data_IF_269475077651
#
_entry.id   IF_269475077651
#
_cell.length_a   1.000
_cell.length_b   1.000
_cell.length_c   1.000
_cell.angle_alpha   90.00
_cell.angle_beta   90.00
_cell.angle_gamma   90.00
#
_symmetry.space_group_name_H-M   'P 1'
#
loop_
_entity.id
_entity.type
_entity.pdbx_description
1 polymer ?
#
# COMPACT_ATOMS: atom_id res chain seq x y z
N UNK A 1 -17.22 -1.20 -5.19
CA UNK A 1 -16.17 -1.25 -3.77
C UNK A 1 -14.51 -1.16 -4.76
N UNK A 2 -13.88 -0.98 -3.99
CA UNK A 2 -12.70 0.04 -4.14
C UNK A 2 -11.55 -1.22 -3.92
N UNK A 3 -10.80 -1.97 -4.70
CA UNK A 3 -9.06 -2.21 -4.36
C UNK A 3 -8.35 -1.41 -3.99
N UNK A 4 -8.07 -0.86 -2.68
CA UNK A 4 -7.13 0.28 -2.72
C UNK A 4 -5.81 0.00 -2.20
N UNK A 5 -5.43 -1.55 -2.55
CA UNK A 5 -3.96 -2.53 -2.51
C UNK A 5 -4.40 -3.73 -3.50
N UNK A 6 -2.56 -3.91 -4.24
CA UNK A 6 -2.82 -5.12 -4.97
C UNK A 6 -1.76 -5.23 -5.82
N UNK A 7 -0.70 -6.48 -6.01
CA UNK A 7 -0.22 -6.30 -6.91
C UNK A 7 0.15 -6.93 -7.81
N UNK A 8 -1.10 -6.45 -9.06
CA UNK A 8 -1.58 -7.19 -10.11
C UNK A 8 -0.15 -6.96 -11.11
N UNK A 9 1.06 -6.65 -10.86
CA UNK A 9 1.97 -6.58 -11.55
C UNK A 9 2.71 -7.71 -10.97
N UNK A 10 2.72 -8.84 -10.42
CA UNK A 10 3.08 -9.91 -9.80
C UNK A 10 2.75 -11.16 -10.91
N UNK A 11 4.07 -11.64 -10.90
CA UNK A 11 4.56 -12.73 -11.84
C UNK A 11 2.72 -13.84 -11.90
N UNK A 12 2.45 -13.84 -10.68
CA UNK A 12 1.63 -15.18 -11.07
C UNK A 12 0.54 -14.39 -11.61
N UNK A 13 0.31 -13.34 -12.10
CA UNK A 13 -1.02 -13.17 -12.79
C UNK A 13 -0.54 -12.80 -14.48
N UNK A 14 0.31 -13.13 -14.72
CA UNK A 14 1.02 -12.92 -16.27
C UNK A 14 0.14 -13.31 -17.64
N UNK A 15 -0.36 -14.72 -16.98
CA UNK A 15 -0.77 -15.87 -17.90
C UNK A 15 -2.21 -15.40 -18.60
N UNK A 16 -3.18 -14.57 -16.63
CA UNK A 16 -4.87 -14.44 -16.70
C UNK A 16 -5.00 -13.33 -16.34
N UNK A 17 -4.33 -12.49 -16.04
CA UNK A 17 -4.83 -10.94 -15.82
C UNK A 17 -6.09 -10.02 -16.48
N UNK A 18 -6.13 -10.74 -17.72
CA UNK A 18 -7.46 -10.07 -18.56
C UNK A 18 -9.06 -11.25 -17.68
N UNK A 19 -8.73 -12.19 -17.33
CA UNK A 19 -9.36 -13.00 -16.74
C UNK A 19 -9.85 -12.66 -15.35
N UNK A 20 -8.55 -12.57 -14.36
CA UNK A 20 -8.56 -11.48 -13.34
C UNK A 20 -9.69 -10.11 -13.09
N UNK A 21 -9.00 -9.69 -14.10
CA UNK A 21 -9.96 -8.24 -14.01
C UNK A 21 -11.71 -8.84 -14.41
N UNK A 22 -12.03 -9.20 -15.10
CA UNK A 22 -13.24 -9.53 -15.83
C UNK A 22 -13.59 -10.23 -14.52
N UNK A 23 -13.10 -11.24 -13.89
CA UNK A 23 -14.34 -11.75 -12.88
C UNK A 23 -13.83 -10.42 -10.86
N UNK A 24 -13.18 -9.14 -11.59
CA UNK A 24 -13.11 -8.51 -10.71
C UNK A 24 -14.18 -7.31 -10.85
N UNK A 25 -14.09 -7.23 -11.94
CA UNK A 25 -15.50 -6.28 -12.50
C UNK A 25 -16.69 -6.80 -11.99
N UNK A 26 -16.74 -8.14 -12.36
CA UNK A 26 -18.34 -8.46 -12.20
C UNK A 26 -18.73 -8.96 -10.96
N UNK A 27 -17.72 -9.22 -9.84
CA UNK A 27 -18.09 -8.68 -8.18
C UNK A 27 -18.37 -7.59 -7.92
N UNK A 28 -18.48 -6.69 -8.92
CA UNK A 28 -19.03 -5.40 -8.48
C UNK A 28 -17.49 -4.17 -7.65
N UNK A 29 -16.02 -4.80 -8.16
CA UNK A 29 -14.94 -3.75 -7.78
C UNK A 29 -14.66 -3.19 -9.37
N UNK A 30 -15.08 -1.60 -8.59
CA UNK A 30 -15.27 -0.54 -9.77
C UNK A 30 -13.61 -0.03 -10.03
N UNK A 31 -12.69 -0.14 -9.06
CA UNK A 31 -11.41 0.31 -8.69
C UNK A 31 -10.09 -0.86 -8.75
N UNK A 32 -8.83 -0.54 -9.06
CA UNK A 32 -8.16 -1.04 -8.23
C UNK A 32 -6.91 0.01 -8.16
N UNK A 33 -6.28 -0.37 -7.46
CA UNK A 33 -4.54 0.73 -6.46
C UNK A 33 -3.42 -0.60 -6.84
N UNK A 34 -2.84 -0.39 -7.64
CA UNK A 34 -1.58 -1.26 -8.24
C UNK A 34 -0.47 -0.36 -7.61
N UNK A 35 0.45 -1.04 -7.03
CA UNK A 35 1.22 -0.11 -6.18
C UNK A 35 2.85 -0.71 -7.19
N UNK A 36 3.68 0.26 -6.69
CA UNK A 36 5.63 -0.66 -6.91
C UNK A 36 5.68 -1.01 -5.63
N UNK A 37 6.40 -2.03 -5.74
CA UNK A 37 7.45 -2.12 -4.61
C UNK A 37 9.14 -1.92 -4.99
N UNK A 38 9.41 -2.01 -6.06
CA UNK A 38 10.53 -1.54 -6.90
C UNK A 38 10.20 -0.91 -7.83
N UNK A 39 11.43 -0.04 -8.08
CA UNK A 39 12.03 0.76 -9.51
C UNK A 39 11.72 -0.27 -10.80
N UNK A 40 11.84 -1.75 -10.80
CA UNK A 40 11.48 -2.72 -11.79
C UNK A 40 10.16 -2.62 -12.02
N UNK A 41 8.80 -2.66 -11.44
CA UNK A 41 8.13 -2.31 -11.30
C UNK A 41 7.38 -1.30 -12.27
N UNK A 42 7.65 -0.31 -12.27
CA UNK A 42 7.32 0.98 -12.83
C UNK A 42 6.44 0.59 -14.55
N UNK A 43 7.59 0.03 -15.30
CA UNK A 43 7.13 -0.27 -16.93
C UNK A 43 5.98 -1.10 -16.46
N UNK A 44 5.49 -2.28 -15.33
CA UNK A 44 4.71 -3.18 -15.68
C UNK A 44 3.66 -2.68 -14.92
N UNK A 45 3.53 -1.86 -14.08
CA UNK A 45 2.24 -1.00 -13.47
C UNK A 45 1.65 -0.06 -14.51
N UNK A 46 2.75 0.57 -15.50
CA UNK A 46 2.02 1.44 -16.38
C UNK A 46 1.65 0.66 -17.77
N UNK A 47 1.97 -0.74 -17.70
CA UNK A 47 1.02 -1.39 -18.68
C UNK A 47 0.14 -2.00 -18.63
N UNK A 48 -0.19 -2.21 -17.26
CA UNK A 48 -1.67 -2.71 -16.79
C UNK A 48 -2.73 -0.61 -16.82
N UNK A 49 -1.89 0.11 -16.40
CA UNK A 49 -2.78 1.12 -16.42
C UNK A 49 -3.41 1.84 -17.61
N UNK A 50 -2.53 1.16 -18.82
CA UNK A 50 -2.74 1.31 -20.17
C UNK A 50 -3.54 0.31 -20.73
N UNK A 51 -3.30 -0.76 -20.31
CA UNK A 51 -4.01 -1.88 -20.77
C UNK A 51 -5.88 -1.75 -20.38
N UNK A 52 -6.28 -0.94 -18.71
CA UNK A 52 -7.19 -0.92 -18.31
C UNK A 52 -7.50 0.44 -17.77
N UNK A 53 -7.29 1.76 -18.48
CA UNK A 53 -7.62 2.38 -18.15
C UNK A 53 -8.82 3.32 -16.78
N UNK A 54 -9.37 2.77 -17.67
CA UNK A 54 -10.71 2.78 -16.34
C UNK A 54 -11.01 2.31 -15.17
N UNK A 55 -9.69 1.29 -15.10
CA UNK A 55 -10.37 0.20 -13.75
C UNK A 55 -8.88 0.08 -12.82
N UNK A 56 -7.74 0.50 -13.49
CA UNK A 56 -6.76 0.10 -12.94
C UNK A 56 -6.07 1.70 -12.43
N UNK A 57 -5.63 1.95 -11.29
CA UNK A 57 -5.21 3.57 -10.73
C UNK A 57 -3.71 3.12 -10.23
N UNK A 58 -2.56 3.69 -10.04
CA UNK A 58 -1.19 3.21 -9.73
C UNK A 58 -0.64 4.35 -8.81
N UNK A 59 0.02 4.15 -8.21
CA UNK A 59 0.87 4.54 -7.23
C UNK A 59 2.43 4.18 -6.90
N UNK A 60 3.07 4.86 -7.01
CA UNK A 60 4.55 4.76 -7.29
C UNK A 60 5.20 4.82 -5.48
N UNK A 61 6.27 3.99 -5.34
CA UNK A 61 6.92 4.10 -4.28
C UNK A 61 8.06 2.74 -4.26
N UNK A 62 9.24 3.19 -3.17
CA UNK A 62 9.81 2.22 -3.06
C UNK A 62 9.19 1.63 -1.47
N UNK A 63 8.92 0.09 -1.79
CA UNK A 63 9.21 -0.27 -0.87
C UNK A 63 10.13 -0.74 0.18
N UNK A 64 9.76 -1.31 1.81
CA UNK A 64 11.02 -1.48 2.82
C UNK A 64 11.47 -2.55 2.13
N UNK A 65 11.20 -3.44 1.21
CA UNK A 65 11.86 -4.75 1.08
C UNK A 65 12.32 -4.63 -0.40
N UNK A 66 13.26 -5.27 -0.75
CA UNK A 66 13.44 -5.19 -2.41
C UNK A 66 14.11 -6.53 -2.36
N UNK A 67 14.14 -7.28 -3.55
CA UNK A 67 14.60 -8.49 -3.95
C UNK A 67 15.99 -7.91 -4.86
N UNK A 68 17.07 -9.46 -4.26
CA UNK A 68 18.26 -9.03 -5.60
C UNK A 68 18.21 -10.15 -6.58
N UNK A 69 18.20 -9.01 -7.55
CA UNK A 69 18.32 -10.05 -9.21
C UNK A 69 18.97 -11.57 -9.25
N UNK A 70 19.72 -11.91 -8.22
CA UNK A 70 20.49 -13.21 -7.66
C UNK A 70 19.93 -14.21 -7.21
N UNK A 71 18.91 -14.27 -6.71
CA UNK A 71 18.15 -15.17 -6.26
C UNK A 71 18.81 -15.71 -4.95
N UNK A 72 19.98 -15.01 -4.37
CA UNK A 72 20.44 -15.10 -3.26
C UNK A 72 19.63 -14.69 -1.70
N UNK A 73 18.94 -15.25 -0.80
CA UNK A 73 18.44 -15.42 0.19
C UNK A 73 18.17 -13.89 0.49
N UNK A 74 17.49 -13.00 0.47
CA UNK A 74 16.75 -11.99 1.26
C UNK A 74 17.66 -10.92 0.86
N UNK A 75 17.66 -10.20 0.32
CA UNK A 75 18.08 -8.75 0.36
C UNK A 75 17.24 -7.78 1.34
N UNK A 76 17.59 -7.82 2.27
CA UNK A 76 17.64 -6.69 3.27
C UNK A 76 17.42 -5.10 3.35
N UNK A 77 16.53 -4.44 3.43
CA UNK A 77 16.40 -2.99 3.53
C UNK A 77 16.78 -2.35 2.43
N UNK A 78 16.18 -1.29 1.95
CA UNK A 78 16.78 -0.47 0.80
C UNK A 78 18.20 0.03 1.17
N UNK A 79 19.09 0.38 0.59
CA UNK A 79 20.47 0.43 0.69
C UNK A 79 21.07 1.60 0.79
N UNK A 80 21.30 2.22 1.42
CA UNK A 80 22.76 3.66 1.69
C UNK A 80 23.91 3.19 1.05
N UNK A 81 24.53 3.59 -0.10
CA UNK A 81 25.89 3.55 -0.43
C UNK A 81 26.44 4.56 -0.34
N UNK A 82 27.16 4.95 0.29
CA UNK A 82 27.84 6.00 0.89
C UNK A 82 29.12 6.10 -0.04
N UNK A 83 28.60 6.78 -1.44
CA UNK A 83 29.81 6.93 -2.32
C UNK A 83 30.88 8.45 -1.86
N UNK A 84 32.14 7.86 -1.50
CA UNK A 84 33.33 8.00 -0.75
C UNK A 84 33.52 9.97 -1.26
N UNK A 85 32.58 10.22 -2.39
CA UNK A 85 32.65 11.44 -3.36
C UNK A 85 31.52 12.21 -3.03
N UNK A 86 30.85 12.85 -2.51
CA UNK A 86 29.55 13.87 -3.02
C UNK A 86 29.33 14.95 -1.53
N UNK A 87 30.23 15.75 -0.62
CA UNK A 87 30.44 16.63 -0.05
C UNK A 87 29.50 17.65 -0.68
N UNK A 88 28.29 17.84 -1.32
CA UNK A 88 27.32 18.89 -1.17
C UNK A 88 27.19 19.83 0.20
N UNK A 89 26.99 20.96 -0.01
CA UNK A 89 26.67 21.78 1.15
C UNK A 89 24.94 21.80 1.49
N UNK A 90 24.30 20.58 1.12
CA UNK A 90 23.09 20.65 1.99
C UNK A 90 23.05 19.00 2.35
N UNK A 91 24.58 18.34 2.60
CA UNK A 91 24.80 17.12 3.72
C UNK A 91 23.52 16.10 3.89
N UNK A 92 23.41 15.51 2.41
CA UNK A 92 22.30 14.10 2.46
C UNK A 92 22.68 13.02 0.93
N UNK A 93 23.82 11.92 1.39
CA UNK A 93 24.03 11.18 0.63
C UNK A 93 22.52 10.54 -0.03
N UNK A 94 22.29 10.06 -1.22
CA UNK A 94 21.90 9.32 -2.01
C UNK A 94 21.86 8.17 -1.84
N UNK A 95 20.83 7.49 -1.53
CA UNK A 95 20.20 5.96 -2.02
C UNK A 95 20.26 5.64 -2.94
N UNK A 96 21.18 4.34 -3.06
CA UNK A 96 21.13 4.37 -4.77
C UNK A 96 20.12 3.82 -5.27
N UNK A 97 18.80 3.28 -4.62
CA UNK A 97 17.69 2.71 -4.68
C UNK A 97 16.21 3.75 -4.55
N UNK A 98 16.83 4.98 -4.41
CA UNK A 98 16.28 6.14 -4.58
C UNK A 98 16.88 6.76 -5.99
N UNK A 99 17.91 6.83 -6.82
CA UNK A 99 18.68 7.22 -7.64
C UNK A 99 17.28 7.49 -9.24
N UNK A 100 17.28 8.26 -9.59
CA UNK A 100 16.25 8.75 -10.39
C UNK A 100 14.69 7.90 -9.99
N UNK A 101 14.14 7.20 -8.74
CA UNK A 101 13.35 6.73 -8.81
C UNK A 101 12.05 8.49 -8.04
N UNK A 102 12.93 9.08 -7.86
CA UNK A 102 12.01 10.27 -7.24
C UNK A 102 11.71 11.18 -8.82
N UNK A 103 13.10 11.20 -9.63
CA UNK A 103 12.34 11.93 -11.01
C UNK A 103 11.22 11.04 -11.93
N UNK A 104 11.44 10.10 -11.36
CA UNK A 104 10.73 9.30 -12.38
C UNK A 104 9.19 9.46 -11.74
N UNK A 105 8.83 9.33 -10.54
CA UNK A 105 7.55 9.98 -9.35
C UNK A 105 6.70 11.34 -10.04
N UNK A 106 8.04 12.04 -9.93
CA UNK A 106 7.57 13.52 -10.75
C UNK A 106 6.89 13.68 -11.89
N UNK A 107 7.81 12.77 -13.09
CA UNK A 107 7.55 12.95 -14.31
C UNK A 107 6.35 12.15 -14.48
N UNK A 108 6.06 11.30 -13.91
CA UNK A 108 4.47 10.84 -13.41
C UNK A 108 3.63 11.19 -12.62
N UNK A 109 3.84 12.16 -12.18
CA UNK A 109 2.68 12.45 -10.90
C UNK A 109 1.70 12.82 -11.23
N UNK A 110 1.39 12.86 -12.60
CA UNK A 110 -0.08 13.71 -12.84
C UNK A 110 -1.43 12.20 -13.04
N UNK A 111 -0.49 10.94 -13.15
CA UNK A 111 -1.37 9.81 -13.32
C UNK A 111 -1.52 9.15 -12.22
N UNK A 112 -0.36 9.81 -11.35
CA UNK A 112 -0.42 8.75 -9.93
C UNK A 112 -1.84 9.00 -8.88
N UNK A 113 -2.37 8.17 -8.49
CA UNK A 113 -2.92 8.61 -7.28
C UNK A 113 -2.28 8.43 -5.97
N UNK A 114 -1.27 7.66 -5.72
CA UNK A 114 -1.09 7.78 -4.59
C UNK A 114 0.83 7.64 -4.32
N UNK A 115 1.29 7.87 -3.70
CA UNK A 115 2.61 7.59 -3.42
C UNK A 115 2.52 5.96 -2.60
N UNK A 116 3.45 4.95 -2.75
CA UNK A 116 2.94 3.84 -2.45
C UNK A 116 3.59 2.37 -3.45
N UNK A 117 4.05 1.48 -2.76
CA UNK A 117 4.16 1.08 -1.44
C UNK A 117 5.60 1.84 -0.93
N UNK A 118 4.75 1.95 0.53
CA UNK A 118 6.45 2.70 1.22
C UNK A 118 6.03 2.60 2.55
N UNK A 119 6.88 2.73 3.37
CA UNK A 119 6.88 2.53 4.83
C UNK A 119 8.18 1.88 5.91
N UNK A 120 7.88 0.71 6.83
CA UNK A 120 8.67 0.33 7.20
C UNK A 120 8.16 -1.17 7.86
N UNK A 121 9.33 -1.96 7.71
CA UNK A 121 9.55 -3.50 8.19
C UNK A 121 10.45 -3.62 9.04
N UNK A 122 10.28 -3.49 10.07
CA UNK A 122 10.96 -4.28 11.26
C UNK A 122 11.08 -5.41 11.78
N UNK A 123 10.61 -6.57 10.86
CA UNK A 123 10.83 -7.73 10.92
C UNK A 123 12.48 -8.43 11.52
N UNK A 124 12.14 -9.01 12.23
CA UNK A 124 13.72 -9.35 12.96
C UNK A 124 14.51 -9.98 11.45
N UNK A 125 14.34 -10.82 10.46
CA UNK A 125 14.90 -11.32 9.85
C UNK A 125 15.16 -10.53 8.54
N UNK A 126 14.39 -8.77 8.65
CA UNK A 126 14.72 -8.39 7.37
C UNK A 126 15.38 -7.28 8.13
N UNK A 127 15.28 -6.05 9.11
CA UNK A 127 15.55 -5.32 9.67
C UNK A 127 16.43 -5.72 11.02
N UNK A 128 17.85 -5.82 11.10
CA UNK A 128 17.91 -6.97 12.26
C UNK A 128 18.98 -5.73 13.53
N UNK A 129 19.32 -4.84 12.79
CA UNK A 129 20.11 -3.99 13.42
C UNK A 129 19.41 -2.34 13.37
N UNK A 130 19.76 -1.76 14.22
CA UNK A 130 19.52 -0.21 14.11
C UNK A 130 20.14 0.76 12.99
N UNK A 131 21.14 0.14 12.47
CA UNK A 131 21.39 0.71 11.27
C UNK A 131 20.60 0.32 10.10
N UNK A 132 20.26 -0.56 9.85
CA UNK A 132 18.96 -0.87 9.11
C UNK A 132 17.40 -0.66 8.92
N UNK A 133 17.25 0.09 10.65
CA UNK A 133 15.97 0.52 10.90
C UNK A 133 16.40 2.11 10.27
N UNK A 134 17.12 2.99 10.88
CA UNK A 134 17.64 4.58 10.31
C UNK A 134 17.35 4.19 9.06
N UNK A 135 17.80 3.34 8.17
CA UNK A 135 17.94 3.61 6.35
C UNK A 135 16.46 3.39 6.06
N UNK A 136 15.90 2.48 6.47
CA UNK A 136 14.17 2.39 6.17
C UNK A 136 13.79 3.67 6.42
N UNK A 137 13.97 4.26 7.57
CA UNK A 137 13.35 5.52 8.20
C UNK A 137 13.32 6.77 7.54
N UNK A 138 15.02 6.72 6.44
CA UNK A 138 15.46 7.97 6.21
C UNK A 138 14.78 7.92 4.39
N UNK A 139 14.65 6.45 4.19
CA UNK A 139 13.67 6.35 3.09
C UNK A 139 12.53 6.71 2.86
N UNK A 140 11.77 6.16 3.76
CA UNK A 140 10.44 6.54 4.36
C UNK A 140 10.31 7.95 4.13
N UNK A 141 10.74 8.59 5.10
CA UNK A 141 11.35 9.85 5.39
C UNK A 141 10.96 10.99 3.68
N UNK A 142 11.85 10.58 3.17
CA UNK A 142 12.15 11.17 1.73
C UNK A 142 10.15 10.71 0.92
N UNK A 143 10.14 9.64 0.85
CA UNK A 143 8.74 9.19 0.61
C UNK A 143 8.01 10.19 1.00
N UNK A 144 7.65 10.37 2.09
CA UNK A 144 6.63 10.97 3.20
C UNK A 144 6.51 12.48 2.39
N UNK A 145 7.87 13.56 2.49
CA UNK A 145 8.52 14.56 2.34
C UNK A 145 7.79 15.05 0.45
N UNK A 146 8.47 13.69 -0.45
CA UNK A 146 7.70 13.84 -1.81
C UNK A 146 6.12 13.42 -2.15
N UNK A 147 5.25 12.55 -1.16
CA UNK A 147 4.17 12.77 -1.47
C UNK A 147 3.62 13.80 -1.32
N UNK A 148 3.75 14.38 -0.10
CA UNK A 148 3.63 16.06 0.26
C UNK A 148 3.66 17.41 -0.38
N UNK A 149 4.99 17.31 -1.20
CA UNK A 149 5.38 18.03 -2.20
C UNK A 149 4.34 17.92 -3.52
N UNK A 150 3.68 17.04 -3.70
CA UNK A 150 3.14 16.30 -4.99
C UNK A 150 2.04 16.25 -4.56
N UNK A 151 1.55 16.65 -2.65
CA UNK A 151 -0.22 16.40 -2.28
C UNK A 151 -1.08 15.41 -3.20
N UNK A 152 0.29 14.53 -3.31
CA UNK A 152 -0.38 12.61 -3.19
C UNK A 152 -0.65 12.21 -1.51
N UNK A 153 -1.77 11.17 -1.61
CA UNK A 153 -2.00 10.13 -0.24
C UNK A 153 -0.72 9.21 -0.29
N UNK A 154 -0.19 8.80 0.62
CA UNK A 154 0.64 7.96 1.28
C UNK A 154 -0.35 6.46 0.89
N UNK A 155 0.09 5.54 0.60
CA UNK A 155 -0.04 4.05 0.59
C UNK A 155 1.27 3.66 1.33
N UNK A 156 0.99 2.91 2.98
CA UNK A 156 2.22 2.72 3.93
C UNK A 156 2.07 1.55 4.28
N UNK A 157 2.88 0.63 4.22
CA UNK A 157 3.49 -0.53 4.43
C UNK A 157 3.71 -0.37 6.43
N UNK A 158 3.76 -1.31 6.95
CA UNK A 158 4.01 -1.54 8.34
C UNK A 158 3.99 -2.95 8.86
N UNK A 159 4.91 -3.52 9.24
CA UNK A 159 5.40 -4.61 9.67
C UNK A 159 6.15 -4.69 10.90
N UNK A 160 5.87 -5.21 12.00
CA UNK A 160 6.64 -4.76 13.64
C UNK A 160 6.99 -3.27 13.41
N UNK A 161 6.51 -2.67 12.84
CA UNK A 161 6.92 -1.33 12.91
C UNK A 161 5.75 0.03 13.27
N UNK A 162 4.24 -0.70 13.73
CA UNK A 162 3.17 0.05 13.86
C UNK A 162 3.40 1.24 14.55
N UNK A 163 4.09 1.83 15.48
CA UNK A 163 4.67 2.89 16.32
C UNK A 163 5.16 3.84 15.74
N UNK A 164 6.35 3.12 15.35
CA UNK A 164 7.53 4.28 14.80
C UNK A 164 7.06 4.55 13.56
N UNK A 165 6.15 4.15 12.49
CA UNK A 165 5.36 4.28 11.54
C UNK A 165 4.46 5.45 11.40
N UNK A 166 3.68 5.36 12.47
CA UNK A 166 2.53 6.53 13.08
C UNK A 166 3.20 7.65 13.41
N UNK A 167 4.24 7.61 14.51
CA UNK A 167 5.20 8.37 14.79
C UNK A 167 5.76 9.15 13.93
N UNK A 168 6.75 8.82 12.74
CA UNK A 168 7.09 9.54 11.51
C UNK A 168 6.01 9.97 10.59
N UNK A 169 5.44 9.41 10.24
CA UNK A 169 3.89 10.02 9.54
C UNK A 169 3.76 11.48 10.55
N UNK A 170 3.09 11.27 11.83
CA UNK A 170 3.08 12.23 12.28
C UNK A 170 3.75 13.43 12.56
N UNK A 171 5.38 13.50 12.38
CA UNK A 171 6.22 14.28 12.90
C UNK A 171 6.60 14.78 11.40
N UNK A 172 6.36 14.07 10.71
CA UNK A 172 6.75 14.65 8.98
C UNK A 172 5.22 15.07 8.26
N UNK A 173 4.31 15.50 9.19
CA UNK A 173 3.27 16.14 8.69
C UNK A 173 2.10 15.53 7.49
N UNK A 174 2.30 14.40 7.57
CA UNK A 174 1.53 13.50 6.65
C UNK A 174 -0.05 13.39 7.18
N UNK A 175 -1.10 13.92 6.33
CA UNK A 175 -2.88 14.30 6.31
C UNK A 175 -3.42 12.74 6.06
N UNK A 176 -2.96 12.43 4.63
CA UNK A 176 -3.57 11.36 3.63
C UNK A 176 -2.90 10.60 3.58
N UNK A 177 -3.28 9.46 4.44
CA UNK A 177 -2.47 7.56 4.77
C UNK A 177 -3.26 7.43 4.47
N UNK A 178 -3.45 5.72 4.11
CA UNK A 178 -3.69 4.19 4.05
C UNK A 178 -2.94 3.49 4.91
N UNK A 179 -2.93 2.50 5.99
CA UNK A 179 -1.95 1.88 6.80
C UNK A 179 -2.52 1.04 6.24
N UNK A 180 -2.36 0.29 5.01
CA UNK A 180 -2.36 -1.18 4.61
C UNK A 180 -1.89 -2.60 5.30
N UNK A 181 -2.92 -3.71 5.11
CA UNK A 181 -2.97 -4.47 5.80
C UNK A 181 -1.68 -4.54 6.94
N UNK A 182 -2.63 -3.57 8.01
CA UNK A 182 -1.88 -2.82 9.69
C UNK A 182 -1.89 -4.18 10.70
N UNK A 183 -0.20 -4.63 10.61
CA UNK A 183 -0.21 -5.49 11.12
C UNK A 183 0.07 -5.15 13.15
N UNK A 184 -0.59 -3.77 13.40
CA UNK A 184 -0.20 -3.42 14.76
C UNK A 184 -1.53 -3.92 15.63
N UNK A 185 -1.38 -3.31 17.04
CA UNK A 185 -2.36 -3.68 17.81
C UNK A 185 -3.36 -2.15 17.50
N UNK A 186 -4.79 -2.90 17.98
CA UNK A 186 -5.68 -1.93 17.92
C UNK A 186 -5.47 -0.18 18.17
N UNK A 187 -4.55 -0.51 19.54
CA UNK A 187 -4.94 1.10 19.94
C UNK A 187 -3.75 1.32 19.56
N UNK A 188 -2.64 1.13 18.82
CA UNK A 188 -1.78 1.95 17.30
C UNK A 188 -2.82 2.14 16.15
N UNK A 189 -3.30 1.53 16.39
CA UNK A 189 -4.21 1.94 15.28
C UNK A 189 -4.99 2.82 15.16
N UNK A 190 -5.80 3.27 16.82
CA UNK A 190 -6.89 4.37 17.18
C UNK A 190 -5.52 6.09 17.21
N UNK A 191 -4.24 5.69 17.11
CA UNK A 191 -3.33 6.62 17.39
C UNK A 191 -3.86 7.00 15.68
N UNK A 192 -3.22 6.70 14.99
CA UNK A 192 -3.44 6.68 13.57
C UNK A 192 -5.27 7.42 13.50
N UNK A 193 -6.01 6.96 13.52
CA UNK A 193 -7.38 7.00 13.40
C UNK A 193 -7.78 8.49 13.89
N UNK A 194 -7.46 8.57 15.43
CA UNK A 194 -7.39 10.28 15.67
C UNK A 194 -6.10 11.30 14.80
N UNK A 195 -5.21 10.78 14.09
CA UNK A 195 -4.58 11.35 13.27
C UNK A 195 -5.18 11.71 11.78
N UNK A 196 -6.30 10.88 11.53
CA UNK A 196 -7.19 10.82 10.36
C UNK A 196 -6.94 9.93 9.18
N UNK A 197 -6.11 8.97 9.80
CA UNK A 197 -5.94 7.85 8.89
C UNK A 197 -6.72 7.14 8.56
N UNK A 198 -6.47 6.31 8.01
CA UNK A 198 -7.42 5.31 7.04
C UNK A 198 -6.66 3.76 7.21
N UNK A 199 -7.28 2.75 7.59
CA UNK A 199 -6.79 1.31 7.37
C UNK A 199 -7.75 0.47 6.64
N UNK A 200 -6.91 -0.56 6.01
CA UNK A 200 -7.47 -1.28 4.73
C UNK A 200 -7.40 -2.81 5.35
N UNK A 201 -8.58 -3.05 4.97
CA UNK A 201 -8.58 -4.89 5.58
C UNK A 201 -8.84 -6.13 4.39
N UNK A 202 -7.39 -6.87 4.45
CA UNK A 202 -7.44 -7.63 3.36
C UNK A 202 -8.21 -9.06 3.79
N UNK A 203 -8.86 -10.07 2.66
CA UNK A 203 -9.16 -11.68 3.40
C UNK A 203 -8.93 -12.20 3.85
N UNK A 204 -7.71 -12.23 4.15
CA UNK A 204 -6.97 -12.75 5.37
C UNK A 204 -7.33 -12.47 6.74
N UNK A 205 -8.49 -11.97 6.94
CA UNK A 205 -9.57 -11.15 8.14
C UNK A 205 -10.23 -12.54 8.40
N UNK A 206 -10.41 -13.68 7.81
CA UNK A 206 -11.27 -14.78 8.14
C UNK A 206 -10.15 -15.89 8.69
N UNK A 207 -8.65 -15.14 8.87
CA UNK A 207 -7.61 -16.31 9.68
C UNK A 207 -6.96 -15.56 10.64
N UNK A 208 -6.81 -14.33 10.42
CA UNK A 208 -5.91 -13.59 11.66
C UNK A 208 -6.62 -12.92 12.50
N UNK A 209 -6.85 -13.57 13.75
CA UNK A 209 -7.06 -12.80 15.14
C UNK A 209 -7.04 -11.26 15.06
N UNK A 210 -5.84 -10.79 14.61
CA UNK A 210 -5.40 -9.35 14.80
C UNK A 210 -6.43 -8.68 14.02
N UNK A 211 -6.24 -9.02 12.34
CA UNK A 211 -7.25 -8.64 11.94
C UNK A 211 -8.72 -8.26 12.40
N UNK A 212 -9.19 -9.33 12.75
CA UNK A 212 -10.31 -9.20 13.60
C UNK A 212 -10.56 -8.29 14.75
N UNK A 213 -9.74 -8.14 15.72
CA UNK A 213 -9.85 -7.14 16.52
C UNK A 213 -9.46 -5.62 15.71
N UNK A 214 -8.50 -5.68 15.09
CA UNK A 214 -8.47 -3.95 14.39
C UNK A 214 -9.84 -3.94 13.90
N UNK A 215 -10.28 -4.71 12.89
CA UNK A 215 -11.95 -4.33 12.68
C UNK A 215 -13.13 -4.42 13.18
N UNK A 216 -13.04 -4.84 14.66
CA UNK A 216 -14.00 -4.39 15.69
C UNK A 216 -13.23 -2.65 16.04
N UNK A 217 -12.21 -2.57 17.28
CA UNK A 217 -12.06 -1.41 16.95
C UNK A 217 -11.80 -0.38 16.60
N UNK A 218 -11.20 0.00 15.17
CA UNK A 218 -11.39 0.93 14.21
C UNK A 218 -13.08 1.27 13.83
N UNK A 219 -12.85 2.39 13.85
CA UNK A 219 -14.86 3.34 13.29
C UNK A 219 -14.57 2.65 11.38
N UNK A 220 -15.97 2.39 11.46
CA UNK A 220 -16.44 2.33 9.74
C UNK A 220 -15.78 3.11 8.75
N UNK A 221 -15.84 4.63 9.46
CA UNK A 221 -15.39 5.56 8.48
C UNK A 221 -13.97 6.13 8.13
N UNK A 222 -13.40 5.32 9.14
CA UNK A 222 -11.76 4.87 8.89
C UNK A 222 -11.33 3.64 7.99
N UNK A 223 -11.79 2.46 7.77
CA UNK A 223 -11.86 1.64 6.94
C UNK A 223 -12.06 1.85 5.65
N UNK A 224 -10.82 0.80 4.98
CA UNK A 224 -11.15 0.60 3.51
C UNK A 224 -11.06 -1.12 3.07
N UNK A 225 -11.75 -1.29 1.91
CA UNK A 225 -11.00 -2.50 1.63
C UNK A 225 -10.22 -2.68 0.62
N UNK A 226 -9.43 -3.71 0.83
CA UNK A 226 -8.07 -4.13 -0.56
C UNK A 226 -8.11 -5.63 -0.17
N UNK A 227 -7.00 -6.07 -0.98
CA UNK A 227 -7.17 -7.54 -1.69
C UNK A 227 -5.47 -7.85 -0.92
N UNK A 228 -4.70 -6.77 -1.11
CA UNK A 228 -2.82 -7.28 -1.46
C UNK A 228 -2.79 -8.41 -2.23
N UNK A 229 -3.65 -8.57 -3.34
CA UNK A 229 -3.41 -9.94 -4.15
C UNK A 229 -2.52 -10.01 -4.93
N UNK A 230 -1.10 -10.83 -5.01
CA UNK A 230 -1.71 -11.97 -4.91
C UNK A 230 -1.93 -13.01 -3.58
N UNK A 231 -1.53 -12.20 -2.56
CA UNK A 231 -1.33 -12.32 -1.29
C UNK A 231 -2.76 -12.90 -0.16
N UNK A 232 -2.69 -12.61 0.82
CA UNK A 232 -3.78 -12.27 2.21
C UNK A 232 -4.94 -12.57 1.55
N UNK A 233 -5.26 -14.14 0.84
CA UNK A 233 -6.58 -14.16 0.58
C UNK A 233 -6.97 -15.29 1.90
N UNK A 234 -8.70 -15.25 1.76
CA UNK A 234 -9.20 -16.40 2.79
C UNK A 234 -8.36 -17.80 3.60
N UNK A 235 -7.82 -18.36 2.14
CA UNK A 235 -7.19 -19.12 2.26
C UNK A 235 -5.54 -18.92 2.04
N UNK A 236 -5.02 -19.48 2.49
CA UNK A 236 -3.00 -19.14 2.37
C UNK A 236 -2.14 -19.74 1.47
N UNK A 237 -2.97 -20.93 0.82
CA UNK A 237 -2.68 -21.77 -0.06
C UNK A 237 -3.55 -21.45 -1.48
N UNK A 238 -4.50 -21.28 -1.28
CA UNK A 238 -4.36 -20.00 -2.79
C UNK A 238 -4.37 -18.71 -3.30
N UNK A 239 -4.06 -18.74 -4.62
CA UNK A 239 -3.87 -17.51 -5.02
C UNK A 239 -5.02 -16.17 -4.93
N UNK A 240 -5.26 -15.35 -4.18
CA UNK A 240 -5.52 -14.50 -3.85
C UNK A 240 -6.23 -13.36 -5.29
N UNK A 241 -7.10 -12.72 -4.93
CA UNK A 241 -7.23 -11.92 -6.33
C UNK A 241 -8.21 -10.47 -6.10
N UNK A 242 -8.50 -9.42 -6.79
CA UNK A 242 -9.33 -8.30 -6.50
C UNK A 242 -10.55 -8.52 -6.58
N UNK A 243 -11.27 -10.00 -6.96
CA UNK A 243 -12.53 -10.56 -6.52
C UNK A 243 -12.86 -10.43 -5.53
N UNK A 244 -11.89 -10.88 -5.04
CA UNK A 244 -11.86 -11.54 -3.12
C UNK A 244 -12.21 -10.49 -2.36
N UNK A 245 -12.10 -9.01 -2.67
CA UNK A 245 -12.30 -8.14 -1.72
C UNK A 245 -14.04 -7.78 -1.08
N UNK A 246 -14.69 -8.59 -2.11
CA UNK A 246 -16.06 -8.98 -1.62
C UNK A 246 -15.94 -9.23 0.06
N UNK A 247 -15.01 -10.22 0.52
CA UNK A 247 -14.81 -11.03 1.71
C UNK A 247 -14.64 -10.25 2.41
N UNK A 248 -13.57 -8.93 2.63
CA UNK A 248 -13.35 -8.04 3.48
C UNK A 248 -14.65 -6.99 3.80
N UNK A 249 -15.23 -7.15 2.49
CA UNK A 249 -16.70 -6.41 3.25
C UNK A 249 -17.66 -7.33 3.80
N UNK A 250 -17.44 -8.38 3.40
CA UNK A 250 -18.82 -9.23 4.44
C UNK A 250 -18.22 -9.06 5.62
N UNK A 251 -17.12 -9.40 6.08
CA UNK A 251 -16.62 -9.46 7.20
C UNK A 251 -16.60 -8.62 8.15
N UNK A 252 -16.12 -7.21 7.60
CA UNK A 252 -16.38 -6.16 8.35
C UNK A 252 -18.16 -5.59 8.61
N UNK A 253 -18.89 -5.86 7.65
CA UNK A 253 -20.54 -6.27 7.95
C UNK A 253 -20.82 -6.68 8.74
N UNK A 254 -20.59 -7.85 9.49
CA UNK A 254 -21.01 -9.00 10.10
C UNK A 254 -20.14 -8.27 12.07
N UNK A 255 -18.67 -8.18 11.15
CA UNK A 255 -18.52 -7.51 12.56
C UNK A 255 -18.47 -6.37 13.44
N UNK A 256 -19.07 -5.32 12.63
CA UNK A 256 -20.46 -3.70 12.36
C UNK A 256 -21.35 -3.90 12.98
N UNK A 257 -21.89 -5.17 12.81
CA UNK A 257 -23.62 -4.82 13.12
C UNK A 257 -24.46 -4.30 11.78
N UNK A 258 -23.73 -4.46 10.45
CA UNK A 258 -24.26 -3.53 9.71
C UNK A 258 -24.76 -4.53 8.29
N UNK A 259 -25.31 -4.21 7.31
CA UNK A 259 -25.58 -4.56 5.97
C UNK A 259 -24.18 -4.33 5.10
N UNK A 260 -24.26 -5.38 4.13
CA UNK A 260 -22.71 -5.02 3.46
C UNK A 260 -23.16 -4.06 1.87
N UNK A 261 -24.54 -3.51 1.96
CA UNK A 261 -24.30 -2.40 0.92
C UNK A 261 -23.48 -1.27 1.54
N UNK A 262 -24.07 -0.93 3.22
CA UNK A 262 -23.36 0.31 4.12
C UNK A 262 -22.17 0.18 4.06
N UNK A 263 -21.26 -1.20 4.26
CA UNK A 263 -19.92 -1.22 4.58
C UNK A 263 -19.37 -0.72 2.76
N UNK A 264 -19.64 -1.13 1.61
CA UNK A 264 -19.43 -0.59 0.34
C UNK A 264 -19.93 0.21 0.43
N UNK A 265 -20.46 1.26 0.94
CA UNK A 265 -21.00 2.91 0.24
C UNK A 265 -19.62 3.20 1.19
N UNK A 266 -19.80 3.15 2.61
CA UNK A 266 -18.73 3.96 3.42
C UNK A 266 -17.60 3.71 3.26
N UNK A 267 -16.72 2.48 2.46
CA UNK A 267 -15.81 1.98 2.36
C UNK A 267 -15.45 2.55 0.66
N UNK A 268 -15.85 3.17 -0.09
CA UNK A 268 -15.63 3.61 -1.36
C UNK A 268 -16.04 5.41 -1.20
N UNK A 269 -16.84 5.49 -0.19
CA UNK A 269 -16.59 7.33 0.60
C UNK A 269 -15.46 7.48 1.00
N UNK A 270 -14.73 6.38 1.52
CA UNK A 270 -13.67 6.80 2.28
C UNK A 270 -12.24 7.06 1.74
N UNK A 271 -12.35 5.48 0.46
CA UNK A 271 -11.12 5.70 -0.54
C UNK A 271 -11.20 6.75 -1.35
N UNK A 272 -12.77 7.83 -1.53
CA UNK A 272 -12.43 8.52 -2.40
C UNK A 272 -12.27 10.02 -1.92
N UNK A 273 -12.82 9.94 -0.47
CA UNK A 273 -12.03 11.07 0.02
C UNK A 273 -10.36 11.20 0.29
N UNK A 274 -9.95 9.99 0.55
CA UNK A 274 -8.35 9.62 0.47
C UNK A 274 -7.90 9.58 -0.84
N UNK A 275 -8.18 9.24 -1.67
CA UNK A 275 -7.49 9.32 -3.39
C UNK A 275 -8.64 9.98 -4.36
N UNK A 276 -8.99 11.36 -4.35
CA UNK A 276 -9.45 12.03 -5.00
C UNK A 276 -9.50 11.95 -6.33
N UNK A 277 -8.58 11.62 -7.09
CA UNK A 277 -8.09 11.58 -8.14
C UNK A 277 -7.78 10.12 -8.88
N UNK A 278 -9.24 8.97 -8.20
CA UNK A 278 -9.18 7.72 -8.31
C UNK A 278 -9.72 7.98 -9.38
N UNK A 279 -9.64 6.95 -10.83
CA UNK A 279 -10.50 6.98 -11.46
C UNK A 279 -11.35 5.53 -11.22
N UNK A 280 -12.97 5.33 -11.57
CA UNK A 280 -14.03 4.18 -11.10
C UNK A 280 -14.25 3.76 -12.81
N UNK A 281 -14.61 2.64 -12.47
CA UNK A 281 -14.96 2.56 -13.94
C UNK A 281 -16.61 2.76 -13.67
N UNK A 282 -17.56 3.44 -14.89
CA UNK A 282 -18.86 3.46 -14.81
C UNK A 282 -19.53 2.12 -15.04
N UNK A 283 -20.39 1.83 -14.73
CA UNK A 283 -21.70 1.02 -15.59
C UNK A 283 -22.43 1.49 -15.62
N UNK A 284 -22.68 1.79 -17.85
CA UNK A 284 -23.76 1.96 -18.38
C UNK A 284 -24.42 1.30 -18.60
#
# INVERSE_FOLDING_TARGET
MIDTHCHLSHEAFENDIDEVVVRAVATGVRAALVLTEERADIPLVLELKTRYPEWINVGFGIHPLQMRKDGSHLSRSVTMKVSELAFGPFGLEFLQDMDGVRDTIIKNAKQLVAIGEVGLDFTPAICPNLDSHEIQRSVFTSQIRLARELNLPLNVHSRSASKPTIELLKTEGATRVQMHAFDGRPSQAMVGVAAGYFFSIPPCVYRSKQKQELVKAVPLTNLLLETDSPVLGVSAEQRNEPAEVIKSCEYIAQAKGVDVLTVRQITTENALKLYPNMILKQYH
#
